data_IF_840714509823
#
_entry.id   IF_840714509823
#
_cell.length_a   1.000
_cell.length_b   1.000
_cell.length_c   1.000
_cell.angle_alpha   90.00
_cell.angle_beta   90.00
_cell.angle_gamma   90.00
#
_symmetry.space_group_name_H-M   'P 1'
#
loop_
_entity.id
_entity.type
_entity.pdbx_description
1 polymer ?
#
# COMPACT_ATOMS: atom_id res chain seq x y z
N UNK A 1 -7.25 18.06 44.58
CA UNK A 1 -7.86 16.58 43.71
C UNK A 1 -8.03 17.82 41.98
N UNK A 2 -8.21 18.75 42.33
CA UNK A 2 -8.83 18.97 41.05
C UNK A 2 -7.80 19.47 39.88
N UNK A 3 -6.52 20.09 40.55
CA UNK A 3 -5.39 20.10 39.25
C UNK A 3 -4.52 19.73 38.78
N UNK A 4 -4.83 17.62 39.61
CA UNK A 4 -4.48 16.70 38.48
C UNK A 4 -4.93 16.06 37.34
N UNK A 5 -6.47 16.87 37.48
CA UNK A 5 -7.46 16.16 36.21
C UNK A 5 -7.28 17.48 35.10
N UNK A 6 -7.05 18.48 35.57
CA UNK A 6 -6.83 19.78 34.53
C UNK A 6 -6.05 19.12 33.56
N UNK A 7 -4.28 19.03 34.00
CA UNK A 7 -3.63 18.47 33.75
C UNK A 7 -3.13 17.48 32.41
N UNK A 8 -4.35 16.73 33.16
CA UNK A 8 -4.55 15.20 32.04
C UNK A 8 -5.38 15.40 30.81
N UNK A 9 -6.35 15.67 31.10
CA UNK A 9 -7.37 16.71 30.17
C UNK A 9 -6.98 17.35 29.06
N UNK A 10 -5.49 18.49 29.43
CA UNK A 10 -4.88 19.13 28.52
C UNK A 10 -4.39 18.15 27.53
N UNK A 11 -3.59 17.08 28.26
CA UNK A 11 -2.33 16.01 27.51
C UNK A 11 -2.96 14.93 26.84
N UNK A 12 -4.46 14.91 26.85
CA UNK A 12 -5.06 14.33 26.26
C UNK A 12 -5.88 14.48 25.02
N UNK A 13 -6.11 16.09 25.27
CA UNK A 13 -6.88 17.10 23.74
C UNK A 13 -5.75 17.40 23.17
N UNK A 14 -3.92 17.25 23.54
CA UNK A 14 -3.18 17.60 22.49
C UNK A 14 -2.98 16.56 22.20
N UNK A 15 -3.04 14.85 22.64
CA UNK A 15 -2.44 14.07 21.49
C UNK A 15 -3.87 13.86 20.80
N UNK A 16 -5.31 13.77 21.00
CA UNK A 16 -5.67 13.87 19.91
C UNK A 16 -5.76 14.65 19.06
N UNK A 17 -5.86 16.06 19.18
CA UNK A 17 -5.62 17.10 18.41
C UNK A 17 -4.30 16.61 17.28
N UNK A 18 -3.11 16.05 18.26
CA UNK A 18 -2.15 15.43 17.08
C UNK A 18 -2.68 14.32 16.20
N UNK A 19 -3.47 13.66 16.61
CA UNK A 19 -3.43 12.76 15.86
C UNK A 19 -4.82 13.03 14.76
N UNK A 20 -5.35 13.32 15.04
CA UNK A 20 -6.53 14.35 13.93
C UNK A 20 -5.49 14.92 13.03
N UNK A 21 -4.39 15.72 13.20
CA UNK A 21 -3.87 16.38 12.06
C UNK A 21 -3.00 15.52 11.61
N UNK A 22 -2.30 14.25 12.08
CA UNK A 22 -1.88 13.25 11.34
C UNK A 22 -2.93 12.20 10.16
N UNK A 23 -4.07 12.60 10.22
CA UNK A 23 -4.91 12.24 8.71
C UNK A 23 -4.60 13.36 7.50
N UNK A 24 -3.22 12.68 7.68
CA UNK A 24 -2.46 12.37 5.97
C UNK A 24 -3.45 11.71 5.89
N UNK A 25 -4.64 12.05 4.70
CA UNK A 25 -5.53 11.17 4.08
C UNK A 25 -4.97 10.33 2.98
N UNK A 26 -4.28 9.46 3.03
CA UNK A 26 -3.40 8.54 2.81
C UNK A 26 -4.61 7.77 1.72
N UNK A 27 -5.10 8.87 0.70
CA UNK A 27 -5.81 8.28 -0.54
C UNK A 27 -5.28 7.01 -0.56
N UNK A 28 -6.41 5.49 -0.39
CA UNK A 28 -5.59 4.29 -0.87
C UNK A 28 -5.71 4.55 -2.31
N UNK A 29 -4.46 4.11 -3.00
CA UNK A 29 -4.69 4.67 -4.39
C UNK A 29 -5.88 3.40 -4.99
N UNK A 30 -6.16 4.54 -6.06
CA UNK A 30 -7.67 4.22 -6.51
C UNK A 30 -7.51 2.56 -6.85
N UNK A 31 -8.62 2.16 -5.99
CA UNK A 31 -8.62 0.79 -5.65
C UNK A 31 -8.85 -0.22 -6.73
N UNK A 32 -9.43 0.44 -7.48
CA UNK A 32 -9.85 -0.04 -9.08
C UNK A 32 -8.17 -0.76 -9.55
N UNK A 33 -7.57 0.16 -9.97
CA UNK A 33 -6.28 0.30 -10.65
C UNK A 33 -5.30 -0.62 -9.94
N UNK A 34 -5.48 -0.31 -8.08
CA UNK A 34 -4.56 -1.50 -7.35
C UNK A 34 -4.86 -2.86 -7.51
N UNK A 35 -6.29 -3.18 -7.81
CA UNK A 35 -7.00 -4.71 -8.10
C UNK A 35 -6.47 -4.75 -9.64
N UNK A 36 -6.58 -3.83 -10.24
CA UNK A 36 -5.89 -4.21 -11.74
C UNK A 36 -4.72 -4.56 -11.86
N UNK A 37 -3.62 -3.86 -11.31
CA UNK A 37 -2.23 -4.19 -11.47
C UNK A 37 -2.12 -5.53 -11.06
N UNK A 38 -2.65 -5.62 -9.08
CA UNK A 38 -2.18 -6.75 -8.79
C UNK A 38 -3.01 -7.91 -9.77
N UNK A 39 -4.27 -8.31 -10.57
CA UNK A 39 -4.61 -9.44 -11.33
C UNK A 39 -3.64 -9.22 -12.35
N UNK A 40 -2.95 -8.48 -13.08
CA UNK A 40 -1.83 -8.39 -13.87
C UNK A 40 -0.61 -9.19 -13.05
N UNK A 41 -0.08 -8.56 -12.38
CA UNK A 41 0.93 -9.43 -11.51
C UNK A 41 0.60 -11.09 -11.69
N UNK A 42 -0.48 -11.31 -10.73
CA UNK A 42 -0.47 -12.70 -11.09
C UNK A 42 -0.93 -13.64 -11.99
N UNK A 43 -0.83 -12.53 -13.30
CA UNK A 43 -0.82 -13.33 -14.46
C UNK A 43 0.21 -13.64 -15.15
N UNK A 44 1.28 -12.62 -15.22
CA UNK A 44 2.75 -12.10 -15.87
C UNK A 44 3.58 -13.23 -14.76
N UNK A 45 3.36 -13.11 -13.32
CA UNK A 45 4.54 -13.92 -12.63
C UNK A 45 3.66 -14.96 -11.47
N UNK A 46 2.89 -15.90 -12.44
CA UNK A 46 1.88 -16.78 -11.22
C UNK A 46 2.56 -17.73 -10.51
N UNK A 47 2.07 -18.11 -9.27
CA UNK A 47 2.64 -18.84 -8.50
C UNK A 47 3.44 -19.94 -8.89
N UNK A 48 4.75 -19.85 -8.20
CA UNK A 48 5.35 -21.40 -8.34
C UNK A 48 4.72 -22.67 -7.54
N UNK A 49 5.02 -23.22 -8.27
CA UNK A 49 5.34 -25.20 -7.62
C UNK A 49 5.86 -25.17 -5.87
N UNK A 50 5.31 -25.64 -5.16
CA UNK A 50 5.95 -26.20 -4.39
C UNK A 50 7.82 -26.93 -4.98
N UNK A 51 8.78 -26.39 -4.46
CA UNK A 51 9.91 -27.06 -4.74
C UNK A 51 10.39 -25.94 -5.82
N UNK A 52 9.68 -25.71 -6.12
CA UNK A 52 10.16 -24.38 -6.96
C UNK A 52 11.31 -23.08 -6.80
N UNK A 53 12.15 -22.67 -7.38
CA UNK A 53 13.32 -21.20 -6.59
C UNK A 53 12.16 -20.49 -6.19
N UNK A 54 12.45 -19.80 -5.02
CA UNK A 54 11.69 -18.93 -4.03
C UNK A 54 11.34 -17.10 -5.29
N UNK A 55 10.18 -17.01 -5.05
CA UNK A 55 9.48 -16.47 -5.65
C UNK A 55 10.31 -15.43 -5.94
N UNK A 56 11.25 -14.52 -6.76
CA UNK A 56 11.71 -13.35 -6.90
C UNK A 56 10.81 -11.94 -6.43
N UNK A 57 11.26 -10.86 -6.09
CA UNK A 57 10.76 -9.71 -5.37
C UNK A 57 9.55 -9.54 -7.11
N UNK A 58 10.06 -9.73 -7.67
CA UNK A 58 9.16 -9.25 -9.35
C UNK A 58 7.73 -9.24 -9.52
N UNK A 59 7.14 -10.21 -8.64
CA UNK A 59 5.94 -9.72 -8.45
C UNK A 59 5.21 -8.18 -7.80
N UNK A 60 6.39 -8.03 -7.18
CA UNK A 60 5.70 -6.81 -6.14
C UNK A 60 6.31 -5.51 -7.23
N UNK A 61 7.42 -5.61 -7.56
CA UNK A 61 8.16 -4.67 -8.69
C UNK A 61 7.06 -4.45 -9.89
N UNK A 62 7.03 -5.48 -10.17
CA UNK A 62 5.67 -5.18 -11.13
C UNK A 62 4.21 -4.14 -10.81
N UNK A 63 4.09 -4.92 -9.83
CA UNK A 63 3.04 -3.99 -9.11
C UNK A 63 3.14 -2.58 -8.66
N UNK A 64 4.48 -2.27 -8.48
CA UNK A 64 4.49 -1.11 -8.26
C UNK A 64 4.62 -0.15 -8.90
N UNK A 65 5.50 -0.82 -10.42
CA UNK A 65 5.13 -0.20 -11.45
C UNK A 65 4.35 0.11 -12.11
N UNK A 66 3.42 -0.68 -12.50
CA UNK A 66 1.69 -0.45 -12.57
C UNK A 66 0.94 0.46 -11.76
N UNK A 67 1.22 0.48 -10.28
CA UNK A 67 0.48 1.53 -9.93
C UNK A 67 1.39 2.67 -9.63
N UNK A 68 2.61 3.00 -10.17
CA UNK A 68 3.01 4.46 -10.84
C UNK A 68 2.29 4.55 -11.89
N UNK A 69 2.17 3.80 -13.01
CA UNK A 69 1.71 4.08 -14.43
C UNK A 69 0.56 4.39 -14.33
N UNK A 70 -0.86 4.96 -13.30
CA UNK A 70 -2.10 4.48 -13.40
C UNK A 70 -3.14 3.61 -13.73
N UNK A 71 -2.60 2.47 -13.93
CA UNK A 71 -3.17 1.49 -14.91
C UNK A 71 -2.77 1.23 -16.20
N UNK A 72 -2.75 3.00 -16.73
CA UNK A 72 -2.46 3.07 -18.70
C UNK A 72 -1.10 2.44 -19.17
N UNK A 73 -0.86 1.22 -18.55
CA UNK A 73 0.00 0.54 -19.27
C UNK A 73 0.25 -0.12 -18.33
N UNK A 74 -0.32 -1.56 -18.47
CA UNK A 74 0.13 -2.43 -17.87
C UNK A 74 1.47 -3.01 -18.01
N UNK A 75 2.19 -2.68 -16.89
CA UNK A 75 3.84 -3.22 -17.33
C UNK A 75 4.08 -4.04 -18.54
N UNK A 76 4.68 -3.45 -19.94
CA UNK A 76 4.68 -4.63 -21.07
C UNK A 76 5.06 -6.21 -20.00
N UNK A 77 4.47 -6.67 -20.15
CA UNK A 77 4.25 -8.13 -19.49
C UNK A 77 6.01 -8.31 -20.11
N UNK A 78 7.31 -8.72 -19.37
CA UNK A 78 8.34 -8.96 -19.89
C UNK A 78 8.03 -10.35 -21.01
N UNK A 79 8.02 -10.03 -22.61
CA UNK A 79 8.44 -10.73 -23.57
C UNK A 79 9.87 -11.69 -23.23
N UNK A 80 9.22 -12.88 -22.81
CA UNK A 80 10.18 -14.25 -22.30
C UNK A 80 10.57 -14.02 -24.44
N UNK A 81 12.14 -14.00 -24.19
CA UNK A 81 12.56 -14.63 -25.37
C UNK A 81 12.94 -15.99 -25.11
#
# INVERSE_FOLDING_TARGET
MRETVSCARIRLSAVLALLMSSNAAIAAPDAETAKRCLRAAYMVYPYKRPGAVPMNGDRLHFFQQCMAQEGTKSAEAPKRD
#
